data_IF_157647467745
#
_entry.id   IF_157647467745
#
_cell.length_a   1.000
_cell.length_b   1.000
_cell.length_c   1.000
_cell.angle_alpha   90.00
_cell.angle_beta   90.00
_cell.angle_gamma   90.00
#
_symmetry.space_group_name_H-M   'P 1'
#
loop_
_entity.id
_entity.type
_entity.pdbx_description
1 polymer ?
#
# COMPACT_ATOMS: atom_id res chain seq x y z
N UNK A 1 -28.35 -16.30 -3.11
CA UNK A 1 -27.86 -15.15 -2.55
C UNK A 1 -26.85 -14.66 -4.17
N UNK A 2 -27.37 -13.62 -5.17
CA UNK A 2 -26.98 -12.77 -5.91
C UNK A 2 -26.25 -11.80 -5.48
N UNK A 3 -24.72 -11.66 -5.44
CA UNK A 3 -23.96 -10.69 -5.02
C UNK A 3 -24.49 -9.32 -5.93
N UNK A 4 -24.27 -8.07 -5.50
CA UNK A 4 -24.64 -6.89 -6.24
C UNK A 4 -23.03 -6.72 -7.49
N UNK A 5 -23.60 -6.72 -9.20
CA UNK A 5 -22.27 -6.76 -9.61
C UNK A 5 -22.26 -5.45 -9.29
N UNK A 6 -21.08 -4.92 -8.95
CA UNK A 6 -20.53 -3.61 -8.93
C UNK A 6 -20.27 -3.21 -10.35
N UNK A 7 -21.14 -2.31 -10.76
CA UNK A 7 -20.99 -1.32 -11.93
C UNK A 7 -19.53 -1.34 -11.56
N UNK A 8 -18.69 -1.27 -12.11
CA UNK A 8 -17.69 -0.99 -12.98
C UNK A 8 -17.98 0.11 -13.65
N UNK A 9 -17.73 1.81 -13.27
CA UNK A 9 -18.21 2.94 -14.19
C UNK A 9 -16.92 2.71 -15.08
N UNK A 10 -16.77 1.86 -16.08
CA UNK A 10 -16.00 2.08 -17.77
C UNK A 10 -15.98 3.51 -18.35
N UNK A 11 -15.08 4.26 -17.45
CA UNK A 11 -14.82 5.03 -18.70
C UNK A 11 -15.08 4.45 -20.00
N UNK A 12 -15.53 5.13 -20.95
CA UNK A 12 -16.10 4.79 -22.72
C UNK A 12 -14.46 4.81 -23.01
N UNK A 13 -13.92 3.47 -23.55
CA UNK A 13 -13.09 3.35 -24.44
C UNK A 13 -12.68 4.27 -25.41
N UNK A 14 -13.75 4.63 -26.33
CA UNK A 14 -13.49 6.15 -26.74
C UNK A 14 -12.97 7.08 -25.81
N UNK A 15 -13.80 7.38 -24.64
CA UNK A 15 -13.21 8.80 -24.22
C UNK A 15 -11.80 8.52 -23.33
N UNK A 16 -11.46 7.38 -22.96
CA UNK A 16 -10.09 6.74 -22.94
C UNK A 16 -8.67 7.32 -24.29
N UNK A 17 -9.80 7.14 -25.70
CA UNK A 17 -8.99 6.82 -26.80
C UNK A 17 -8.94 8.47 -27.17
N UNK A 18 -9.72 9.29 -26.90
CA UNK A 18 -9.65 10.99 -26.69
C UNK A 18 -8.69 11.45 -25.87
N UNK A 19 -8.66 10.94 -24.77
CA UNK A 19 -7.46 11.47 -24.10
C UNK A 19 -6.23 11.26 -24.07
N UNK A 20 -6.32 9.86 -24.71
CA UNK A 20 -5.08 9.54 -25.35
C UNK A 20 -4.08 10.50 -26.17
N UNK A 21 -4.69 10.73 -26.96
CA UNK A 21 -4.79 11.43 -28.42
C UNK A 21 -4.59 12.55 -28.15
N UNK A 22 -5.71 13.79 -27.63
CA UNK A 22 -6.12 14.81 -27.24
C UNK A 22 -5.47 15.78 -26.07
N UNK A 23 -4.49 14.69 -25.22
CA UNK A 23 -4.25 15.53 -24.12
C UNK A 23 -2.90 16.20 -23.98
N UNK A 24 -3.33 17.07 -24.10
CA UNK A 24 -2.43 18.88 -23.65
C UNK A 24 -1.55 18.61 -22.38
N UNK A 25 -0.27 18.43 -22.58
CA UNK A 25 1.32 17.33 -21.64
C UNK A 25 0.73 18.05 -20.55
N UNK A 26 -0.30 17.62 -20.23
CA UNK A 26 -0.16 17.86 -18.48
C UNK A 26 0.39 17.07 -17.30
N UNK A 27 2.12 17.54 -16.68
CA UNK A 27 2.53 16.51 -16.35
C UNK A 27 1.98 15.83 -15.46
N UNK A 28 1.48 14.45 -15.91
CA UNK A 28 0.77 13.67 -14.32
C UNK A 28 1.10 13.61 -13.29
N UNK A 29 2.37 13.39 -13.24
CA UNK A 29 3.52 13.96 -12.13
C UNK A 29 3.25 14.94 -11.17
N UNK A 30 3.16 16.28 -11.79
CA UNK A 30 2.81 17.17 -11.21
C UNK A 30 1.53 17.80 -10.84
N UNK A 31 0.79 17.17 -11.20
CA UNK A 31 -0.91 17.21 -11.20
C UNK A 31 -1.15 15.91 -9.36
N UNK A 32 -0.03 15.17 -9.80
CA UNK A 32 -0.74 14.33 -7.78
C UNK A 32 0.69 14.60 -7.26
N UNK A 33 1.62 15.45 -7.74
CA UNK A 33 2.13 16.03 -6.49
C UNK A 33 1.64 17.33 -5.80
N UNK A 34 1.07 17.53 -6.61
CA UNK A 34 0.33 19.18 -6.56
C UNK A 34 -1.07 18.98 -5.58
N UNK A 35 -1.82 17.74 -5.90
CA UNK A 35 -3.09 17.00 -5.31
C UNK A 35 -2.91 16.91 -3.90
N UNK A 36 -1.87 16.14 -3.87
CA UNK A 36 -1.78 15.36 -2.52
C UNK A 36 -0.51 16.11 -1.95
N UNK A 37 -0.17 17.43 -2.27
CA UNK A 37 0.92 18.64 -2.01
C UNK A 37 2.44 17.77 -1.21
N UNK A 38 2.12 17.02 -2.15
CA UNK A 38 4.03 16.26 -2.12
C UNK A 38 5.37 17.58 -2.46
N UNK A 39 6.37 17.33 -1.88
CA UNK A 39 7.41 17.68 -2.21
C UNK A 39 8.61 17.12 -3.02
N UNK A 40 9.31 17.94 -3.07
CA UNK A 40 10.40 17.11 -3.93
C UNK A 40 11.44 15.78 -3.41
N UNK A 41 10.88 15.37 -2.54
CA UNK A 41 11.51 14.03 -1.82
C UNK A 41 10.53 12.85 -2.36
N UNK A 42 9.20 13.38 -3.38
CA UNK A 42 8.13 12.15 -3.09
C UNK A 42 8.44 11.73 -4.85
N UNK A 43 9.11 10.54 -4.94
CA UNK A 43 9.09 9.86 -6.28
C UNK A 43 7.88 9.21 -6.73
N UNK A 44 7.35 9.68 -8.07
CA UNK A 44 6.22 9.07 -8.55
C UNK A 44 6.34 7.83 -9.74
N UNK A 45 5.66 6.75 -9.83
CA UNK A 45 6.24 5.95 -10.39
C UNK A 45 4.75 4.90 -11.34
N UNK A 46 4.70 5.27 -12.01
CA UNK A 46 3.18 4.51 -13.29
C UNK A 46 3.44 3.43 -13.27
N UNK A 47 2.63 2.53 -13.16
CA UNK A 47 2.69 1.35 -13.22
C UNK A 47 1.54 0.68 -13.44
N UNK A 48 1.58 -0.53 -14.73
CA UNK A 48 -0.14 -0.69 -15.05
C UNK A 48 -1.13 -1.40 -14.38
N UNK A 49 -0.82 -2.03 -13.01
CA UNK A 49 -1.12 -2.30 -11.82
C UNK A 49 -0.63 -2.17 -10.51
N UNK A 50 -1.00 -1.74 -9.75
CA UNK A 50 -1.00 -1.39 -8.20
C UNK A 50 0.06 -2.93 -7.44
N UNK A 51 -0.54 -3.91 -7.57
CA UNK A 51 0.10 -5.32 -7.40
C UNK A 51 1.66 -5.15 -8.08
N UNK A 52 1.60 -4.66 -9.49
CA UNK A 52 3.00 -4.69 -10.21
C UNK A 52 3.55 -3.85 -9.58
N UNK A 53 3.28 -2.44 -9.11
CA UNK A 53 4.02 -1.93 -8.52
C UNK A 53 4.68 -2.42 -7.22
N UNK A 54 4.02 -2.99 -6.38
CA UNK A 54 3.51 -3.92 -5.20
C UNK A 54 5.13 -4.71 -5.38
N UNK A 55 5.31 -5.61 -6.70
CA UNK A 55 6.21 -6.50 -7.05
C UNK A 55 7.72 -5.86 -7.05
N UNK A 56 7.82 -5.28 -7.64
CA UNK A 56 8.84 -4.32 -7.57
C UNK A 56 9.10 -3.63 -6.32
N UNK A 57 8.55 -2.90 -5.56
CA UNK A 57 9.12 -2.36 -4.27
C UNK A 57 9.44 -3.74 -3.50
N UNK A 58 8.95 -4.86 -3.44
CA UNK A 58 9.17 -6.13 -2.99
C UNK A 58 10.74 -6.70 -3.18
N UNK A 59 10.73 -6.83 -4.75
CA UNK A 59 12.21 -7.22 -5.32
C UNK A 59 13.29 -6.15 -5.04
N UNK A 60 12.88 -4.68 -4.91
CA UNK A 60 13.85 -3.77 -4.48
C UNK A 60 14.38 -4.15 -2.92
N UNK A 61 13.29 -4.48 -2.11
CA UNK A 61 13.68 -4.47 -0.47
C UNK A 61 14.29 -5.72 -0.25
N UNK A 62 14.07 -6.54 -0.94
CA UNK A 62 14.91 -8.13 -0.81
C UNK A 62 16.35 -8.14 -1.23
N UNK A 63 16.68 -7.24 -2.12
CA UNK A 63 17.94 -6.88 -2.86
C UNK A 63 18.83 -6.23 -2.13
N UNK A 64 18.59 -5.08 -1.42
CA UNK A 64 18.91 -4.72 -0.30
C UNK A 64 19.02 -5.47 1.19
N UNK A 65 18.53 -6.35 1.74
CA UNK A 65 18.94 -7.09 2.43
C UNK A 65 18.25 -8.23 2.61
N UNK A 66 18.79 -9.21 1.79
CA UNK A 66 18.24 -10.61 1.66
C UNK A 66 17.69 -11.36 3.06
N UNK A 67 18.42 -10.98 3.86
CA UNK A 67 17.90 -11.34 5.30
C UNK A 67 16.69 -10.94 5.74
N UNK A 68 16.36 -9.53 5.61
CA UNK A 68 14.78 -9.86 5.95
C UNK A 68 13.68 -9.87 4.70
N UNK A 69 13.75 -10.98 4.35
CA UNK A 69 12.60 -11.67 3.66
C UNK A 69 11.39 -12.23 3.81
N UNK A 70 11.03 -11.86 5.40
CA UNK A 70 9.78 -11.29 5.81
C UNK A 70 8.71 -10.45 5.77
N UNK A 71 7.79 -10.51 5.54
CA UNK A 71 6.79 -9.27 5.35
C UNK A 71 5.52 -9.58 6.07
N UNK A 72 4.93 -8.66 7.22
CA UNK A 72 3.76 -8.60 7.66
C UNK A 72 2.57 -7.88 7.27
N UNK A 73 1.17 -8.85 6.68
CA UNK A 73 0.31 -8.05 6.43
C UNK A 73 -1.12 -9.07 6.91
N UNK A 74 -2.05 -7.81 7.10
CA UNK A 74 -3.28 -8.46 7.34
C UNK A 74 -3.96 -10.17 6.18
N UNK A 75 -4.32 -10.96 7.30
CA UNK A 75 -4.98 -12.08 6.71
C UNK A 75 -6.51 -11.78 5.69
N UNK A 76 -6.94 -10.54 5.97
CA UNK A 76 -7.94 -10.59 5.04
C UNK A 76 -7.34 -9.48 3.59
N UNK A 77 -6.66 -10.06 2.64
CA UNK A 77 -6.11 -9.41 1.89
C UNK A 77 -6.18 -10.10 0.77
N UNK A 78 -6.29 -9.59 -0.41
CA UNK A 78 -6.30 -10.26 -1.57
C UNK A 78 -5.46 -11.19 -2.33
N UNK A 79 -6.11 -12.26 -2.61
CA UNK A 79 -5.07 -13.18 -3.31
C UNK A 79 -4.01 -13.15 -3.99
N UNK A 80 -4.13 -11.64 -5.12
CA UNK A 80 -2.88 -11.20 -6.35
C UNK A 80 -1.84 -10.95 -5.13
N UNK A 81 -1.95 -9.85 -3.98
CA UNK A 81 -1.35 -9.31 -3.06
C UNK A 81 -0.11 -10.79 -2.70
N UNK A 82 -0.67 -11.61 -2.38
CA UNK A 82 0.00 -12.99 -1.11
C UNK A 82 0.90 -13.24 -2.65
N UNK A 83 0.13 -13.62 -3.96
CA UNK A 83 1.11 -14.07 -4.98
C UNK A 83 2.41 -13.04 -5.18
N UNK A 84 2.41 -12.18 -5.05
CA UNK A 84 3.53 -10.41 -5.38
C UNK A 84 4.27 -10.81 -4.27
N UNK A 85 3.82 -11.15 -3.49
CA UNK A 85 5.00 -11.61 -1.92
C UNK A 85 5.89 -13.06 -2.00
N UNK A 86 5.02 -14.15 -2.43
CA UNK A 86 6.14 -14.98 -2.64
C UNK A 86 6.91 -15.41 -4.46
N UNK A 87 5.95 -14.61 -5.36
CA UNK A 87 7.04 -14.37 -6.36
C UNK A 87 8.39 -13.40 -6.05
N UNK A 88 8.12 -12.49 -5.41
CA UNK A 88 9.62 -11.39 -5.23
C UNK A 88 10.22 -12.22 -3.68
N UNK A 89 9.98 -13.48 -3.66
CA UNK A 89 10.90 -13.86 -2.52
C UNK A 89 10.62 -14.08 -0.94
N UNK A 90 9.54 -12.85 -0.74
CA UNK A 90 9.35 -12.87 0.79
C UNK A 90 8.30 -14.10 1.16
N UNK A 91 8.30 -14.40 2.32
CA UNK A 91 7.44 -15.37 3.30
C UNK A 91 6.88 -14.27 4.14
N UNK A 92 5.28 -14.59 4.32
CA UNK A 92 4.05 -13.84 4.33
C UNK A 92 3.75 -14.30 5.68
N UNK A 93 3.87 -13.27 7.03
CA UNK A 93 3.54 -13.21 8.48
C UNK A 93 1.77 -12.72 8.19
N UNK A 94 0.99 -13.57 8.54
CA UNK A 94 -0.75 -12.57 8.61
C UNK A 94 -0.70 -12.38 9.98
N UNK A 95 -1.38 -11.18 10.15
CA UNK A 95 -1.68 -10.94 11.23
C UNK A 95 -3.62 -10.37 11.34
N UNK A 96 -4.30 -10.47 12.43
CA UNK A 96 -5.78 -10.14 12.25
C UNK A 96 -6.11 -9.25 12.29
N UNK A 97 -7.53 -8.77 12.41
CA UNK A 97 -8.02 -7.18 12.61
C UNK A 97 -8.24 -7.95 14.22
N UNK A 98 -8.69 -6.72 14.95
CA UNK A 98 -9.56 -6.35 15.96
C UNK A 98 -10.59 -6.96 16.00
N UNK A 99 -11.46 -8.08 16.85
CA UNK A 99 -12.75 -8.38 16.87
C UNK A 99 -13.68 -6.47 15.95
N UNK A 100 -14.57 -7.09 15.44
CA UNK A 100 -15.82 -6.16 14.32
C UNK A 100 -14.76 -4.66 14.21
N UNK A 101 -13.69 -5.35 13.45
CA UNK A 101 -12.85 -3.55 12.86
C UNK A 101 -12.12 -4.19 11.76
N UNK A 102 -11.94 -2.91 10.79
CA UNK A 102 -10.76 -3.69 9.62
C UNK A 102 -9.72 -2.79 9.83
N UNK A 103 -9.34 -2.49 11.12
CA UNK A 103 -7.79 -2.10 11.93
C UNK A 103 -6.92 -3.34 12.27
N UNK A 104 -5.61 -3.92 11.73
CA UNK A 104 -5.05 -4.94 12.36
C UNK A 104 -5.08 -4.27 13.72
N UNK A 105 -4.90 -5.75 13.93
CA UNK A 105 -4.58 -5.95 15.68
C UNK A 105 -2.68 -5.35 15.97
N UNK A 106 -2.94 -3.96 16.54
CA UNK A 106 -1.44 -3.51 16.68
C UNK A 106 -0.21 -4.46 17.57
N UNK A 107 -1.15 -5.48 18.81
CA UNK A 107 -0.23 -6.21 19.42
C UNK A 107 0.31 -7.16 18.71
N UNK A 108 -0.76 -7.71 17.72
CA UNK A 108 -0.17 -8.81 17.24
C UNK A 108 0.72 -8.40 16.39
N UNK A 109 0.96 -7.21 15.60
CA UNK A 109 2.15 -6.27 14.89
C UNK A 109 3.17 -6.65 15.70
N UNK A 110 3.18 -5.96 17.36
CA UNK A 110 4.45 -5.78 17.91
C UNK A 110 5.19 -7.18 18.03
N UNK A 111 3.98 -8.54 18.37
CA UNK A 111 4.56 -9.72 18.74
C UNK A 111 5.68 -10.37 17.56
N UNK A 112 4.50 -10.33 16.53
CA UNK A 112 5.63 -10.73 15.45
C UNK A 112 6.82 -9.79 15.22
N UNK A 113 6.58 -8.47 15.06
CA UNK A 113 8.19 -7.39 15.01
C UNK A 113 9.43 -8.08 15.98
N UNK A 114 9.04 -8.30 17.13
CA UNK A 114 9.67 -8.85 18.27
C UNK A 114 10.21 -9.87 18.33
N UNK A 115 9.33 -11.32 17.72
CA UNK A 115 9.50 -12.51 17.35
C UNK A 115 11.04 -12.69 16.38
N UNK A 116 10.53 -11.84 15.08
CA UNK A 116 11.47 -12.02 13.94
C UNK A 116 11.90 -10.32 13.62
N UNK A 117 12.37 -9.98 14.63
CA UNK A 117 13.04 -9.02 14.22
C UNK A 117 13.73 -8.60 13.09
N UNK A 118 14.91 -9.31 12.99
CA UNK A 118 15.74 -9.21 11.77
C UNK A 118 15.17 -9.68 10.59
N UNK A 119 14.58 -10.21 10.44
CA UNK A 119 13.88 -11.09 9.09
C UNK A 119 13.13 -10.54 8.66
N UNK A 120 12.27 -9.40 8.95
CA UNK A 120 10.97 -8.43 8.92
C UNK A 120 11.59 -7.18 8.16
N UNK A 121 11.10 -7.50 6.56
CA UNK A 121 11.95 -6.79 5.68
C UNK A 121 10.89 -5.70 5.66
N UNK A 122 9.12 -5.88 5.21
CA UNK A 122 8.23 -4.93 5.35
C UNK A 122 6.87 -5.07 6.06
N UNK A 123 6.08 -3.91 6.11
CA UNK A 123 4.49 -4.13 6.16
C UNK A 123 3.84 -3.81 5.31
N UNK A 124 2.60 -4.94 4.82
CA UNK A 124 1.83 -4.28 3.87
C UNK A 124 0.80 -3.97 5.08
N UNK A 125 0.53 -2.54 4.87
CA UNK A 125 -0.76 -2.07 5.65
C UNK A 125 -2.06 -1.70 4.52
N UNK A 126 -3.08 -2.67 4.50
CA UNK A 126 -4.44 -1.92 3.62
C UNK A 126 -5.22 -1.38 4.34
N UNK A 127 -5.49 0.10 3.38
CA UNK A 127 -6.52 0.95 4.32
C UNK A 127 -7.93 0.88 3.74
N UNK A 128 -8.80 -0.37 4.18
CA UNK A 128 -9.90 -0.86 4.16
C UNK A 128 -11.12 0.67 4.42
N UNK A 129 -10.56 1.53 5.59
CA UNK A 129 -11.20 2.74 5.74
C UNK A 129 -10.03 3.47 6.45
N UNK A 130 -10.81 5.08 6.58
CA UNK A 130 -9.99 6.17 6.89
C UNK A 130 -9.25 6.20 8.03
N UNK A 131 -10.42 5.02 9.08
CA UNK A 131 -10.43 5.79 10.43
C UNK A 131 -9.80 4.67 11.04
N UNK A 132 -8.00 5.24 10.81
CA UNK A 132 -7.06 4.37 11.36
C UNK A 132 -6.45 5.07 12.56
N UNK A 133 -6.85 4.98 13.61
CA UNK A 133 -6.41 5.94 15.02
C UNK A 133 -5.16 5.39 14.90
N UNK A 134 -4.56 4.15 14.85
CA UNK A 134 -3.55 3.83 15.15
C UNK A 134 -2.38 3.57 14.01
N UNK A 135 -2.30 4.32 12.64
CA UNK A 135 -1.98 4.62 11.79
C UNK A 135 -0.50 5.35 12.20
N UNK A 136 -0.97 6.36 12.83
CA UNK A 136 1.19 6.84 13.31
C UNK A 136 1.90 5.74 14.25
N UNK A 137 1.09 5.11 14.89
CA UNK A 137 1.66 4.14 16.15
C UNK A 137 2.67 3.31 15.16
N UNK A 138 1.81 2.68 14.64
CA UNK A 138 2.45 1.72 13.37
C UNK A 138 3.25 2.26 12.23
N UNK A 139 3.50 3.32 12.00
CA UNK A 139 4.35 3.87 11.14
C UNK A 139 5.85 3.70 12.26
N UNK A 140 5.58 4.62 13.32
CA UNK A 140 6.39 4.84 14.64
C UNK A 140 7.33 3.43 14.80
N UNK A 141 6.55 2.27 15.02
CA UNK A 141 6.97 1.01 15.13
C UNK A 141 7.95 0.71 14.26
N UNK A 142 7.05 1.06 12.75
CA UNK A 142 8.09 0.62 11.95
C UNK A 142 9.22 0.96 11.64
N UNK A 143 9.38 1.99 11.62
CA UNK A 143 10.84 3.07 12.00
C UNK A 143 11.85 2.69 12.78
N UNK A 144 11.27 2.70 13.97
CA UNK A 144 12.27 2.38 15.18
C UNK A 144 12.44 1.25 14.52
N UNK A 145 12.19 0.35 14.49
CA UNK A 145 12.50 -1.43 13.94
C UNK A 145 13.52 -1.47 12.43
N UNK A 146 13.58 -0.29 11.34
CA UNK A 146 13.86 -0.23 10.33
C UNK A 146 12.76 -1.08 9.16
N UNK A 147 12.13 -1.35 9.42
CA UNK A 147 11.16 -1.65 8.58
C UNK A 147 10.25 -1.20 7.69
N UNK A 148 10.28 -1.45 6.54
CA UNK A 148 9.90 -0.60 5.46
C UNK A 148 8.21 -0.83 5.83
N UNK A 149 6.96 0.43 5.92
CA UNK A 149 6.16 0.13 5.79
C UNK A 149 5.41 0.69 4.63
N UNK A 150 4.92 -0.18 3.88
CA UNK A 150 4.14 0.16 2.34
C UNK A 150 2.78 0.41 2.76
N UNK A 151 1.70 1.63 2.17
CA UNK A 151 0.78 1.47 2.28
C UNK A 151 -0.06 1.06 0.54
N UNK A 152 -1.58 0.30 1.28
CA UNK A 152 -2.36 0.20 0.14
C UNK A 152 -2.98 1.07 0.34
N UNK A 153 -3.65 1.93 -0.71
CA UNK A 153 -4.17 2.96 -0.62
C UNK A 153 -5.44 3.14 -1.95
N UNK A 154 -5.68 1.66 -2.38
CA UNK A 154 -6.66 1.23 -3.68
C UNK A 154 -8.10 2.00 -3.11
N UNK A 155 -8.10 1.74 -2.42
CA UNK A 155 -9.81 2.59 -2.20
C UNK A 155 -9.66 3.78 -1.14
N UNK A 156 -8.69 3.97 -0.56
CA UNK A 156 -8.77 5.31 0.00
C UNK A 156 -8.48 6.54 -0.88
N UNK A 157 -7.81 6.29 -1.82
CA UNK A 157 -7.79 7.63 -2.47
C UNK A 157 -8.12 9.00 -2.34
N UNK A 158 -7.29 9.86 -2.04
CA UNK A 158 -8.06 11.34 -1.66
C UNK A 158 -8.21 11.81 0.09
N UNK A 159 -8.37 10.13 0.41
CA UNK A 159 -8.84 10.33 2.37
C UNK A 159 -7.63 10.87 3.05
N UNK A 160 -8.02 11.46 3.94
CA UNK A 160 -7.32 12.08 4.90
C UNK A 160 -6.94 11.58 6.46
N UNK A 161 -6.12 11.62 7.59
CA UNK A 161 -6.05 11.10 8.87
C UNK A 161 -5.69 12.35 9.09
N UNK A 162 -6.02 13.20 10.25
CA UNK A 162 -6.06 14.47 10.89
C UNK A 162 -5.11 15.81 9.42
N UNK A 163 -6.15 15.92 9.20
CA UNK A 163 -5.67 16.85 7.72
C UNK A 163 -3.99 16.44 7.00
N UNK A 164 -3.84 15.00 6.81
CA UNK A 164 -2.17 14.52 6.48
C UNK A 164 -3.21 13.34 5.64
N UNK A 165 -3.02 13.41 4.14
CA UNK A 165 -3.19 12.28 3.15
C UNK A 165 -2.58 10.74 3.85
N UNK A 166 -3.72 10.02 3.45
CA UNK A 166 -3.00 8.89 3.45
C UNK A 166 -2.60 8.10 2.45
N UNK A 167 -1.87 7.55 2.42
CA UNK A 167 -0.18 7.58 2.09
C UNK A 167 1.12 7.90 1.91
N UNK A 168 0.57 9.15 2.77
CA UNK A 168 2.38 9.67 3.38
C UNK A 168 2.66 9.19 4.59
N UNK A 169 2.37 7.75 5.36
CA UNK A 169 3.41 7.33 6.90
C UNK A 169 3.45 6.96 6.54
N UNK A 170 3.73 5.83 5.24
CA UNK A 170 4.59 4.60 5.05
C UNK A 170 6.02 5.65 4.26
N UNK A 171 6.70 4.56 3.95
CA UNK A 171 7.60 4.52 2.86
C UNK A 171 7.49 4.45 1.46
N UNK A 172 6.19 3.71 1.48
CA UNK A 172 5.72 3.50 -0.48
C UNK A 172 4.61 3.64 0.16
N UNK A 173 3.86 3.87 -1.09
CA UNK A 173 2.17 3.74 -1.32
C UNK A 173 1.78 3.23 -2.20
N UNK A 174 0.64 2.54 -2.83
CA UNK A 174 0.13 2.22 -4.00
C UNK A 174 -1.34 2.64 -3.74
N UNK A 175 -1.66 3.13 -5.45
CA UNK A 175 -2.89 3.51 -5.49
C UNK A 175 -3.20 3.08 -6.88
N UNK A 176 -4.87 2.95 -7.30
CA UNK A 176 -4.91 1.97 -7.95
C UNK A 176 -6.18 2.98 -8.45
#
# INVERSE_FOLDING_TARGET
MTYPRQKIYGYSFFRQLRNFFFKKNTNSKNFIKTFFSLNENYNINFVYKARIGFFHILSFLIKENEKKNKIILSSFTVFDMINMVLLAGFKPIFIDHYKDSSQIDIHELKKNIYQFKDEIGAVLLTHYNVNNSELFEISNICKENKISLIEDCAITIGSKLNDEYVGKFGDYSLFS
#
